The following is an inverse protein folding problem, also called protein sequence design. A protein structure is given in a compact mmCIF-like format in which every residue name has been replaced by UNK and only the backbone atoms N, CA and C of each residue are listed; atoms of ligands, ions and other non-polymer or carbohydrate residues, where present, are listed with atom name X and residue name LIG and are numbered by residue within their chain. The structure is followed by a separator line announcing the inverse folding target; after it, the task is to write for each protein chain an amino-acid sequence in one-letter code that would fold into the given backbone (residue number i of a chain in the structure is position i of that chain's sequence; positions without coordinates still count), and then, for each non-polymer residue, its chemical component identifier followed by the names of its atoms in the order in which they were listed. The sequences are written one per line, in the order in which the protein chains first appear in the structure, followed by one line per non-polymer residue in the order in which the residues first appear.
data_IF_252111587947
#
_entry.id   IF_252111587947
#
_cell.length_a   1.000
_cell.length_b   1.000
_cell.length_c   1.000
_cell.angle_alpha   90.00
_cell.angle_beta   90.00
_cell.angle_gamma   90.00
#
_symmetry.space_group_name_H-M   'P 1'
#
loop_
_entity.id
_entity.type
_entity.pdbx_description
1 polymer ?
#
# COMPACT_ATOMS: atom_id res chain seq x y z
N UNK A 1 -52.80 55.61 -21.25
CA UNK A 1 -52.05 54.55 -21.44
C UNK A 1 -50.34 54.73 -20.82
N UNK A 2 -50.73 54.14 -19.61
CA UNK A 2 -49.09 54.59 -19.10
C UNK A 2 -49.15 53.28 -18.43
N UNK A 3 -48.11 52.65 -18.62
CA UNK A 3 -46.93 51.96 -17.36
C UNK A 3 -46.77 50.35 -17.34
N UNK A 4 -47.27 49.38 -18.38
CA UNK A 4 -46.90 48.41 -18.19
C UNK A 4 -45.51 47.69 -18.65
N UNK A 5 -44.40 48.23 -18.90
CA UNK A 5 -43.56 48.12 -19.46
C UNK A 5 -42.25 48.64 -18.14
N UNK A 6 -42.92 49.15 -17.48
CA UNK A 6 -41.66 49.36 -16.04
C UNK A 6 -42.16 48.63 -14.94
N UNK A 7 -42.93 47.82 -15.14
CA UNK A 7 -43.08 46.48 -14.17
C UNK A 7 -42.42 45.59 -14.61
N UNK A 8 -42.43 44.97 -15.84
CA UNK A 8 -41.78 44.32 -16.99
C UNK A 8 -39.78 43.61 -16.68
N UNK A 9 -39.48 45.36 -16.36
CA UNK A 9 -37.55 45.50 -16.57
C UNK A 9 -37.51 45.52 -14.99
N UNK A 10 -38.44 45.44 -13.84
CA UNK A 10 -38.20 45.41 -12.40
C UNK A 10 -37.76 43.93 -12.22
N UNK A 11 -39.02 43.49 -12.44
CA UNK A 11 -38.90 41.67 -12.64
C UNK A 11 -37.87 40.75 -12.36
N UNK A 12 -37.25 41.21 -14.05
CA UNK A 12 -36.42 40.80 -14.40
C UNK A 12 -34.64 40.78 -14.13
N UNK A 13 -34.94 42.24 -13.67
CA UNK A 13 -33.59 42.37 -12.88
C UNK A 13 -33.48 41.78 -11.67
N UNK A 14 -34.51 41.23 -10.76
CA UNK A 14 -34.76 40.81 -9.23
C UNK A 14 -34.67 39.12 -10.05
N UNK A 15 -34.46 38.61 -10.81
CA UNK A 15 -34.85 37.40 -11.16
C UNK A 15 -33.38 37.02 -11.83
N UNK A 16 -32.23 37.85 -12.03
CA UNK A 16 -31.31 37.65 -12.26
C UNK A 16 -29.87 37.78 -11.21
N UNK A 17 -30.51 38.78 -10.34
CA UNK A 17 -29.69 38.65 -9.06
C UNK A 17 -29.77 37.68 -8.08
N UNK A 18 -30.78 36.79 -7.96
CA UNK A 18 -30.82 35.58 -7.38
C UNK A 18 -30.29 34.24 -8.48
N UNK A 19 -29.73 34.35 -8.98
CA UNK A 19 -28.79 33.13 -9.51
C UNK A 19 -27.16 33.49 -9.23
N UNK A 20 -26.95 34.55 -8.90
CA UNK A 20 -25.51 34.96 -8.54
C UNK A 20 -25.17 34.36 -7.27
N UNK A 21 -25.81 33.69 -6.10
CA UNK A 21 -25.68 33.00 -5.26
C UNK A 21 -25.70 31.84 -4.62
N UNK A 22 -25.45 31.26 -6.04
CA UNK A 22 -24.89 29.72 -6.04
C UNK A 22 -23.36 29.52 -5.38
N UNK A 23 -23.64 29.65 -4.03
CA UNK A 23 -22.01 29.05 -3.62
C UNK A 23 -22.18 27.75 -4.23
N UNK A 24 -21.21 27.53 -4.87
CA UNK A 24 -20.31 25.97 -5.63
C UNK A 24 -20.01 25.46 -4.16
N UNK A 25 -21.04 25.05 -3.51
CA UNK A 25 -20.00 23.88 -2.19
C UNK A 25 -19.38 23.12 -3.06
N UNK A 26 -18.25 23.42 -3.26
CA UNK A 26 -17.13 21.72 -3.95
C UNK A 26 -17.46 20.76 -2.78
N UNK A 27 -18.36 20.11 -2.95
CA UNK A 27 -18.64 18.84 -2.57
C UNK A 27 -17.47 18.12 -2.84
N UNK A 28 -16.66 18.00 -1.58
CA UNK A 28 -15.06 17.27 -1.26
C UNK A 28 -15.48 16.20 -1.81
N UNK A 29 -15.23 15.80 -2.55
CA UNK A 29 -15.33 14.03 -3.32
C UNK A 29 -14.48 13.51 -1.72
N UNK A 30 -15.65 13.67 -0.22
CA UNK A 30 -14.85 12.56 0.40
C UNK A 30 -15.16 11.24 -0.41
N UNK A 31 -13.91 10.99 -0.78
CA UNK A 31 -13.26 9.55 -1.41
C UNK A 31 -12.83 8.82 0.13
N UNK A 32 -14.39 8.24 0.14
CA UNK A 32 -14.18 7.34 1.78
C UNK A 32 -13.44 6.13 0.81
N UNK A 33 -12.12 6.19 0.94
CA UNK A 33 -11.42 5.06 0.17
C UNK A 33 -11.14 4.18 1.52
N UNK A 34 -12.11 2.96 0.76
CA UNK A 34 -12.20 1.37 1.57
C UNK A 34 -11.09 0.67 1.33
N UNK A 35 -9.67 1.42 1.43
CA UNK A 35 -8.65 1.05 1.21
C UNK A 35 -7.95 1.95 1.80
N UNK A 36 -8.11 1.68 3.27
CA UNK A 36 -7.46 2.63 4.31
C UNK A 36 -6.11 3.72 4.24
N UNK A 37 -5.54 3.83 5.08
CA UNK A 37 -4.88 5.04 5.29
C UNK A 37 -4.52 5.38 3.99
N UNK A 38 -4.22 6.53 3.80
CA UNK A 38 -3.40 7.01 2.23
C UNK A 38 -2.32 7.66 2.30
N UNK A 39 -1.37 7.65 3.43
CA UNK A 39 -0.48 6.90 3.58
C UNK A 39 0.83 5.46 3.42
N UNK A 40 -0.15 4.97 4.00
CA UNK A 40 -0.55 3.30 3.52
C UNK A 40 -0.18 2.75 1.73
N UNK A 41 -0.90 3.94 1.23
CA UNK A 41 -1.03 3.78 -0.04
C UNK A 41 -0.07 4.43 -1.10
N UNK A 42 0.26 5.72 -0.56
CA UNK A 42 1.51 6.54 -0.72
C UNK A 42 3.08 5.93 -0.86
N UNK A 43 3.07 5.43 0.22
CA UNK A 43 4.21 4.38 0.81
C UNK A 43 4.08 3.32 0.13
N UNK A 44 3.16 2.48 -0.27
CA UNK A 44 3.02 1.30 -1.46
C UNK A 44 3.88 1.33 -2.76
N UNK A 45 2.79 2.50 -3.21
CA UNK A 45 3.57 2.78 -4.77
C UNK A 45 4.60 3.48 -4.79
N UNK A 46 5.25 4.41 -3.92
CA UNK A 46 6.73 4.59 -3.97
C UNK A 46 7.76 3.29 -3.35
N UNK A 47 7.57 2.71 -2.58
CA UNK A 47 8.05 1.13 -2.30
C UNK A 47 8.26 0.27 -3.26
N UNK A 48 7.22 0.46 -4.57
CA UNK A 48 7.49 -0.54 -5.87
C UNK A 48 8.09 0.11 -7.12
N UNK A 49 7.90 1.64 -6.58
CA UNK A 49 8.89 2.14 -7.95
C UNK A 49 10.33 2.75 -7.11
N UNK A 50 10.66 1.83 -6.19
CA UNK A 50 11.92 2.00 -6.02
C UNK A 50 12.07 3.18 -5.42
N UNK A 51 11.65 3.87 -4.98
CA UNK A 51 11.93 5.18 -3.91
C UNK A 51 11.92 4.75 -2.27
N UNK A 52 12.45 3.56 -1.97
CA UNK A 52 12.43 2.75 -0.13
C UNK A 52 12.47 4.08 0.92
N UNK A 53 13.35 4.43 0.37
CA UNK A 53 13.74 5.89 1.49
C UNK A 53 12.26 6.70 1.88
N UNK A 54 11.71 7.16 0.33
CA UNK A 54 10.76 7.75 0.67
C UNK A 54 8.88 6.93 1.53
N UNK A 55 9.05 6.18 0.55
CA UNK A 55 7.95 5.23 1.31
C UNK A 55 8.40 4.69 2.73
N UNK A 56 9.43 4.60 3.41
CA UNK A 56 9.78 4.18 4.72
C UNK A 56 8.97 5.60 5.34
N UNK A 57 9.13 6.58 5.26
CA UNK A 57 8.72 8.16 5.77
C UNK A 57 6.87 7.69 5.67
N UNK A 58 6.19 7.92 4.77
CA UNK A 58 4.91 7.25 4.40
C UNK A 58 4.44 5.92 5.62
N UNK A 59 4.70 4.99 5.28
CA UNK A 59 4.52 3.64 5.66
C UNK A 59 4.86 3.81 7.31
N UNK A 60 6.15 4.74 8.17
CA UNK A 60 6.07 4.92 9.47
C UNK A 60 4.82 5.76 9.70
N UNK A 61 4.56 7.05 8.93
CA UNK A 61 3.04 7.31 9.11
C UNK A 61 1.76 6.64 8.93
N UNK A 62 1.17 5.89 8.46
CA UNK A 62 0.51 4.75 8.21
C UNK A 62 0.37 4.38 9.37
N UNK A 63 2.13 3.47 10.03
CA UNK A 63 1.68 2.27 11.58
C UNK A 63 1.16 3.61 12.52
N UNK A 64 1.56 4.85 12.67
CA UNK A 64 1.02 5.64 13.69
C UNK A 64 -0.19 6.02 13.78
N UNK A 65 -1.30 5.97 12.79
CA UNK A 65 -2.04 6.12 12.26
C UNK A 65 -3.20 4.56 12.56
N UNK A 66 -2.54 3.62 11.61
CA UNK A 66 -3.52 2.54 12.17
C UNK A 66 -2.31 1.42 12.30
N UNK A 67 -1.59 0.82 14.00
CA UNK A 67 -0.89 0.48 14.55
C UNK A 67 -1.18 -1.17 14.18
N UNK A 68 -2.54 -1.51 13.63
CA UNK A 68 -3.07 -2.86 13.62
C UNK A 68 -3.09 -2.97 12.02
N UNK A 69 -2.44 -2.69 11.23
CA UNK A 69 -2.00 -2.45 9.94
C UNK A 69 -1.00 -4.06 9.58
N UNK A 70 -1.28 -5.17 9.23
CA UNK A 70 -0.09 -5.88 9.26
C UNK A 70 0.59 -5.68 7.26
N UNK A 71 -0.05 -5.41 6.74
CA UNK A 71 0.67 -4.27 5.30
C UNK A 71 1.06 -3.79 5.19
N UNK A 72 0.90 -2.50 6.15
CA UNK A 72 2.30 -1.62 6.34
C UNK A 72 3.51 -2.01 6.82
N UNK A 73 2.71 -2.81 7.80
CA UNK A 73 4.42 -3.60 8.34
C UNK A 73 4.91 -4.28 7.23
N UNK A 74 4.50 -4.98 6.68
CA UNK A 74 5.08 -6.08 5.45
C UNK A 74 5.82 -4.80 4.51
N UNK A 75 5.05 -4.00 4.01
CA UNK A 75 5.88 -2.67 3.08
C UNK A 75 6.74 -2.12 3.69
N UNK A 76 7.23 -2.15 5.17
CA UNK A 76 8.45 -1.07 5.96
C UNK A 76 9.45 -2.46 5.85
N UNK A 77 8.55 -3.98 6.34
CA UNK A 77 10.54 -4.67 5.94
C UNK A 77 10.60 -5.02 4.63
N UNK A 78 9.87 -4.85 3.81
CA UNK A 78 10.03 -4.95 1.81
C UNK A 78 11.06 -3.92 1.46
N UNK A 79 10.67 -2.49 2.12
CA UNK A 79 11.52 -1.44 1.79
C UNK A 79 12.88 -1.78 2.40
N UNK A 80 12.87 -1.90 3.59
CA UNK A 80 14.14 -1.80 4.26
C UNK A 80 14.71 -2.90 3.80
N UNK A 81 14.26 -4.28 3.35
CA UNK A 81 15.06 -5.59 2.72
C UNK A 81 15.60 -4.55 1.63
N UNK A 82 15.35 -4.13 0.78
CA UNK A 82 15.66 -3.84 -0.87
C UNK A 82 16.77 -2.14 -0.27
N UNK A 83 17.26 -2.08 0.53
CA UNK A 83 17.88 -1.11 1.39
C UNK A 83 18.91 -1.95 1.83
N UNK A 84 19.33 -3.14 1.93
CA UNK A 84 19.91 -4.12 2.79
C UNK A 84 20.16 -3.57 4.16
N UNK A 85 18.96 -2.91 4.71
CA UNK A 85 19.09 -3.04 6.17
C UNK A 85 17.84 -4.47 6.56
N UNK A 86 18.91 -5.69 6.64
CA UNK A 86 18.11 -7.04 7.04
C UNK A 86 17.42 -6.90 8.33
N UNK A 87 18.25 -6.63 9.67
CA UNK A 87 17.52 -6.81 10.79
C UNK A 87 16.11 -5.75 11.09
N UNK A 88 16.43 -4.18 10.61
CA UNK A 88 14.92 -3.95 10.50
C UNK A 88 14.06 -4.69 9.48
N UNK A 89 13.74 -5.33 8.18
CA UNK A 89 12.99 -5.89 7.56
C UNK A 89 12.55 -6.90 8.61
N UNK A 90 13.20 -7.84 9.50
CA UNK A 90 13.11 -8.65 10.29
C UNK A 90 11.98 -8.54 11.13
N UNK A 91 12.72 -7.38 11.86
CA UNK A 91 11.46 -6.62 13.27
C UNK A 91 10.30 -6.27 12.14
N UNK A 92 10.28 -5.56 10.99
CA UNK A 92 8.89 -5.36 10.54
C UNK A 92 8.02 -6.42 9.91
N UNK A 93 8.63 -7.32 9.11
CA UNK A 93 8.05 -8.89 8.85
C UNK A 93 7.56 -9.22 10.39
N UNK A 94 8.44 -9.64 11.38
CA UNK A 94 7.62 -10.32 12.77
C UNK A 94 6.78 -9.61 13.02
N UNK A 95 6.26 -8.48 13.45
CA UNK A 95 5.67 -7.51 13.33
C UNK A 95 4.32 -7.88 12.46
N UNK A 96 4.45 -7.49 11.64
CA UNK A 96 3.31 -8.39 10.77
C UNK A 96 2.84 -9.50 10.40
N UNK A 97 3.58 -10.69 11.04
CA UNK A 97 2.92 -11.80 11.01
C UNK A 97 2.63 -11.85 12.64
N UNK A 98 2.77 -10.80 13.74
CA UNK A 98 2.42 -10.94 15.01
C UNK A 98 0.64 -10.62 14.70
N UNK A 99 0.60 -9.71 13.96
CA UNK A 99 -0.62 -9.16 13.47
C UNK A 99 -1.89 -10.00 12.48
N UNK A 100 -0.69 -10.80 11.57
CA UNK A 100 -1.72 -11.74 10.84
C UNK A 100 -0.50 -12.95 10.57
N UNK A 101 -0.79 -14.28 11.12
CA UNK A 101 -0.07 -15.16 11.22
C UNK A 101 0.29 -15.70 9.62
N UNK A 102 -0.93 -15.20 9.13
CA UNK A 102 -1.39 -15.90 7.75
C UNK A 102 -0.58 -15.55 6.44
N UNK A 103 -0.45 -13.94 6.76
CA UNK A 103 -0.14 -12.87 5.77
C UNK A 103 1.11 -13.17 4.50
N UNK A 104 0.58 -13.47 3.55
CA UNK A 104 1.12 -14.45 2.70
C UNK A 104 2.28 -13.67 1.55
N UNK A 105 2.31 -12.48 1.70
CA UNK A 105 3.19 -11.71 1.66
C UNK A 105 4.32 -11.43 2.13
N UNK A 106 4.21 -11.22 3.62
CA UNK A 106 5.14 -11.33 4.35
C UNK A 106 5.85 -12.23 4.70
N UNK A 107 5.04 -13.84 4.26
CA UNK A 107 6.08 -15.14 4.24
C UNK A 107 6.92 -15.36 2.89
N UNK A 108 6.13 -14.85 1.67
CA UNK A 108 7.07 -14.59 0.62
C UNK A 108 8.15 -13.72 0.95
N UNK A 109 8.24 -12.63 1.36
CA UNK A 109 9.37 -11.32 1.46
C UNK A 109 10.46 -11.82 2.36
N UNK A 110 10.39 -12.90 3.88
CA UNK A 110 11.18 -13.72 4.51
C UNK A 110 11.68 -14.45 4.04
N UNK A 111 11.23 -15.40 3.01
CA UNK A 111 11.57 -16.49 2.45
C UNK A 111 12.72 -15.81 1.24
N UNK A 112 12.59 -14.67 0.88
CA UNK A 112 13.59 -14.27 -0.16
C UNK A 112 14.94 -13.45 0.52
N UNK A 113 14.62 -12.67 1.92
CA UNK A 113 15.37 -12.23 2.55
C UNK A 113 16.78 -13.49 2.97
N UNK A 114 15.72 -14.31 3.48
CA UNK A 114 16.94 -15.97 3.91
C UNK A 114 17.51 -16.05 2.73
N UNK A 115 16.96 -16.32 1.07
CA UNK A 115 18.01 -16.55 0.24
C UNK A 115 18.86 -15.56 0.51
N UNK A 116 18.52 -14.33 0.62
CA UNK A 116 19.88 -13.16 0.42
C UNK A 116 20.81 -13.34 1.18
N UNK A 117 20.33 -13.86 2.31
CA UNK A 117 21.41 -14.14 3.85
C UNK A 117 22.17 -15.76 3.85
N UNK A 118 21.65 -16.07 2.51
CA UNK A 118 22.33 -17.96 2.10
C UNK A 118 22.27 -18.87 2.88
N UNK A 119 20.68 -18.79 3.81
CA UNK A 119 19.99 -19.51 4.34
C UNK A 119 18.63 -19.71 3.55
N UNK A 120 19.07 -20.81 2.54
CA UNK A 120 17.98 -21.42 2.13
C UNK A 120 17.14 -22.41 2.52
N UNK A 121 17.67 -22.95 3.87
CA UNK A 121 16.10 -24.01 4.32
C UNK A 121 15.55 -23.26 5.22
N UNK A 122 15.77 -21.89 5.12
CA UNK A 122 14.56 -21.07 6.56
C UNK A 122 13.66 -20.46 5.60
N UNK A 123 14.57 -19.84 3.95
CA UNK A 123 13.38 -19.50 3.03
C UNK A 123 12.24 -20.84 2.89
N UNK A 124 12.87 -22.35 3.10
CA UNK A 124 12.08 -23.20 2.53
C UNK A 124 11.05 -23.60 3.49
N UNK A 125 11.15 -23.08 4.90
CA UNK A 125 10.04 -23.31 6.10
C UNK A 125 8.80 -22.26 5.45
N UNK A 126 9.10 -20.79 4.90
CA UNK A 126 8.12 -20.06 4.87
C UNK A 126 7.46 -20.65 3.43
N UNK A 127 8.03 -21.26 2.55
CA UNK A 127 7.35 -21.91 1.24
C UNK A 127 6.48 -22.87 1.74
N UNK A 128 6.89 -23.73 2.84
CA UNK A 128 5.66 -24.97 3.04
C UNK A 128 4.71 -24.35 3.83
N UNK A 129 4.95 -23.07 4.91
CA UNK A 129 3.91 -22.31 5.40
C UNK A 129 2.56 -21.71 3.63
N UNK A 130 3.37 -20.83 3.09
CA UNK A 130 2.59 -20.74 1.93
C UNK A 130 2.17 -21.75 1.41
N UNK A 131 2.63 -22.75 0.92
CA UNK A 131 1.80 -24.17 0.36
C UNK A 131 0.76 -24.85 1.35
N UNK A 132 0.47 -24.71 2.36
CA UNK A 132 -0.18 -24.94 2.91
C UNK A 132 -1.32 -23.93 3.13
N UNK A 133 -1.31 -22.52 3.22
CA UNK A 133 -2.24 -21.46 2.89
C UNK A 133 -2.38 -21.70 1.59
N UNK A 134 -2.02 -21.77 0.83
CA UNK A 134 -2.20 -21.37 -0.96
C UNK A 134 -2.30 -22.65 -1.61
N UNK A 135 -3.98 -23.36 -1.07
CA UNK A 135 -4.48 -24.47 -1.35
C UNK A 135 -4.38 -25.23 -2.95
N UNK A 136 -4.95 -23.61 -3.65
CA UNK A 136 -5.37 -23.34 -4.87
C UNK A 136 -3.77 -22.97 -5.58
N UNK A 137 -3.10 -22.73 -4.81
CA UNK A 137 -2.31 -21.72 -5.56
C UNK A 137 -2.40 -20.13 -5.55
N UNK A 138 -1.03 -19.43 -5.30
CA UNK A 138 -1.06 -17.65 -4.91
C UNK A 138 0.06 -17.67 -5.63
N UNK A 139 -0.14 -15.86 -5.85
CA UNK A 139 1.35 -15.60 -6.58
C UNK A 139 2.39 -15.79 -5.62
N UNK A 140 2.14 -15.30 -4.39
CA UNK A 140 3.52 -15.45 -3.31
C UNK A 140 3.89 -16.58 -3.30
N UNK A 141 3.40 -17.69 -3.56
CA UNK A 141 3.92 -19.03 -3.22
C UNK A 141 4.76 -19.55 -4.93
N UNK A 142 4.10 -18.93 -5.97
CA UNK A 142 4.92 -18.95 -7.18
C UNK A 142 6.24 -18.18 -7.09
N UNK A 143 5.76 -16.83 -6.35
CA UNK A 143 7.14 -16.33 -6.61
C UNK A 143 8.36 -16.27 -5.74
N UNK A 144 8.35 -17.28 -4.53
CA UNK A 144 9.11 -17.67 -3.99
C UNK A 144 9.39 -19.20 -4.31
N UNK A 145 8.71 -20.45 -4.58
CA UNK A 145 9.00 -21.14 -5.51
C UNK A 145 10.17 -20.89 -6.10
N UNK A 146 9.45 -19.98 -7.04
CA UNK A 146 10.99 -19.59 -8.63
C UNK A 146 12.02 -18.70 -7.70
N UNK A 147 11.96 -17.83 -6.41
CA UNK A 147 13.46 -17.67 -6.40
C UNK A 147 14.13 -18.53 -5.59
N UNK A 148 14.06 -19.67 -4.41
CA UNK A 148 14.42 -20.63 -4.70
C UNK A 148 14.58 -21.59 -5.37
N UNK A 149 14.36 -22.02 -6.48
CA UNK A 149 14.53 -22.29 -8.31
C UNK A 149 16.17 -21.87 -8.06
N UNK A 150 15.76 -20.62 -8.67
CA UNK A 150 17.07 -19.60 -9.12
C UNK A 150 18.54 -19.33 -8.03
N UNK A 151 17.87 -19.44 -6.91
CA UNK A 151 18.75 -19.64 -6.17
C UNK A 151 19.58 -21.57 -6.18
N UNK A 152 18.94 -22.53 -6.43
CA UNK A 152 19.39 -23.21 -6.34
C UNK A 152 20.60 -24.05 -7.79
N UNK A 153 19.98 -23.04 -8.71
CA UNK A 153 20.22 -22.65 -9.77
C UNK A 153 22.40 -22.20 -9.79
N UNK A 154 22.00 -21.14 -8.75
CA UNK A 154 23.28 -20.55 -8.36
C UNK A 154 23.17 -19.55 -9.33
N UNK A 155 22.04 -18.98 -9.47
CA UNK A 155 21.46 -17.20 -10.13
C UNK A 155 21.24 -16.87 -8.84
N UNK A 156 22.54 -16.43 -8.03
CA UNK A 156 22.00 -15.44 -6.83
C UNK A 156 21.54 -14.20 -6.68
N UNK A 157 20.11 -14.11 -6.22
CA UNK A 157 19.56 -12.88 -6.04
C UNK A 157 20.46 -11.51 -5.81
N UNK A 158 19.99 -10.61 -7.06
CA UNK A 158 20.99 -9.78 -6.66
C UNK A 158 20.95 -8.97 -5.30
N UNK A 159 22.19 -8.91 -4.95
CA UNK A 159 22.29 -7.75 -3.38
C UNK A 159 21.97 -6.92 -3.71
N UNK A 160 20.87 -6.18 -3.36
CA UNK A 160 20.08 -5.01 -2.95
C UNK A 160 21.10 -4.06 -2.12
#
# INVERSE_FOLDING_TARGET
MKNKNLIFTSICLIIFFVFLNTTVFSEGDDYDSEDGNEDYRTGKELAYDGNYKAAIVYLKKSIRDDPNNPDAFNMLGFSNRKLGNNDEAFSYYNKALDLDPEHLGTHEYIGRLYLNLDQPEESKKHFRILKALCYFGCEELKSLEKAIKEYEMGMVPKKY
#
